data_IF_014117743140
#
_entry.id   IF_014117743140
#
_cell.length_a   1.000
_cell.length_b   1.000
_cell.length_c   1.000
_cell.angle_alpha   90.00
_cell.angle_beta   90.00
_cell.angle_gamma   90.00
#
_symmetry.space_group_name_H-M   'P 1'
#
loop_
_entity.id
_entity.type
_entity.pdbx_description
1 polymer ?
#
# COMPACT_ATOMS: atom_id res chain seq x y z
N UNK A 1 3.65 -8.87 -6.17
CA UNK A 1 5.32 -7.98 -6.00
C UNK A 1 4.80 -6.42 -6.58
N UNK A 2 5.09 -5.59 -5.51
CA UNK A 2 4.36 -3.91 -5.59
C UNK A 2 6.27 -3.29 -6.13
N UNK A 3 5.80 -2.61 -7.02
CA UNK A 3 7.03 -1.88 -7.72
C UNK A 3 6.69 -0.53 -7.93
N UNK A 4 7.49 -0.10 -6.08
CA UNK A 4 7.42 1.36 -6.58
C UNK A 4 8.72 2.31 -7.02
N UNK A 5 8.08 3.29 -7.90
CA UNK A 5 8.97 4.25 -8.65
C UNK A 5 8.97 5.55 -8.27
N UNK A 6 10.16 6.36 -7.34
CA UNK A 6 9.87 7.73 -7.02
C UNK A 6 10.64 8.36 -7.87
N UNK A 7 10.40 9.74 -8.97
CA UNK A 7 10.66 10.37 -9.79
C UNK A 7 10.47 11.91 -8.88
N UNK A 8 11.80 12.48 -8.87
CA UNK A 8 11.99 13.59 -8.28
C UNK A 8 12.81 14.80 -8.85
N UNK A 9 12.40 16.23 -9.02
CA UNK A 9 13.00 16.99 -9.85
C UNK A 9 14.68 17.32 -9.00
N UNK A 10 15.37 18.59 -10.00
CA UNK A 10 16.43 18.27 -9.38
C UNK A 10 16.51 19.30 -8.07
N UNK A 11 17.42 18.18 -7.22
CA UNK A 11 17.46 19.47 -6.21
C UNK A 11 16.11 19.18 -5.37
N UNK A 12 15.41 17.98 -5.25
CA UNK A 12 13.95 18.14 -4.57
C UNK A 12 14.11 17.80 -3.30
N UNK A 13 14.83 16.65 -2.70
CA UNK A 13 15.16 16.76 -2.00
C UNK A 13 16.87 16.28 -1.83
N UNK A 14 17.39 16.40 -0.67
CA UNK A 14 18.87 15.80 0.14
C UNK A 14 19.18 14.54 -0.13
N UNK A 15 20.36 13.60 -0.56
CA UNK A 15 20.29 12.18 -0.70
C UNK A 15 19.91 11.76 0.74
N UNK A 16 19.78 12.38 1.83
CA UNK A 16 19.82 11.93 3.15
C UNK A 16 17.97 11.37 3.35
N UNK A 17 17.15 13.19 2.98
CA UNK A 17 15.78 12.92 2.68
C UNK A 17 15.05 11.62 1.73
N UNK A 18 16.21 11.50 0.88
CA UNK A 18 15.80 10.23 -0.38
C UNK A 18 15.48 9.13 -0.03
N UNK A 19 17.02 8.74 0.92
CA UNK A 19 16.80 7.57 1.11
C UNK A 19 15.47 6.92 2.34
N UNK A 20 15.11 8.34 2.83
CA UNK A 20 14.37 7.77 4.36
C UNK A 20 12.81 8.00 3.33
N UNK A 21 12.86 8.87 2.19
CA UNK A 21 11.52 8.44 1.70
C UNK A 21 11.32 7.00 0.81
N UNK A 22 12.13 6.65 0.04
CA UNK A 22 13.08 5.40 -0.22
C UNK A 22 12.50 4.16 0.55
N UNK A 23 13.06 4.42 2.10
CA UNK A 23 12.93 3.21 3.10
C UNK A 23 11.05 3.17 3.11
N UNK A 24 10.97 4.38 3.48
CA UNK A 24 9.36 4.36 4.15
C UNK A 24 7.47 3.99 3.07
N UNK A 25 8.48 4.19 1.45
CA UNK A 25 7.75 4.33 0.92
C UNK A 25 7.71 2.40 0.15
N UNK A 26 8.45 1.66 1.14
CA UNK A 26 8.41 0.11 0.68
C UNK A 26 8.03 -0.43 2.05
N UNK A 27 7.55 0.49 3.16
CA UNK A 27 7.00 0.42 4.57
C UNK A 27 5.43 -0.34 4.51
N UNK A 28 5.12 -1.34 5.26
CA UNK A 28 3.78 -1.74 5.52
C UNK A 28 3.05 -0.67 6.62
N UNK A 29 4.06 -0.42 7.89
CA UNK A 29 3.40 0.05 8.73
C UNK A 29 2.82 1.43 8.48
N UNK A 30 3.28 2.39 7.43
CA UNK A 30 3.15 3.43 7.28
C UNK A 30 2.00 3.54 6.55
N UNK A 31 2.11 2.42 5.52
CA UNK A 31 -0.06 2.34 4.95
C UNK A 31 -1.03 2.52 5.50
N UNK A 32 -0.65 1.93 6.70
CA UNK A 32 -1.82 1.79 7.63
C UNK A 32 -1.88 3.24 8.99
N UNK A 33 -0.92 3.45 8.97
CA UNK A 33 -0.36 4.93 9.71
C UNK A 33 -1.16 6.17 9.76
N UNK A 34 -1.91 6.29 8.54
CA UNK A 34 -2.60 7.31 8.10
C UNK A 34 -3.83 7.46 9.09
N UNK A 35 -4.62 6.51 9.20
CA UNK A 35 -5.79 6.21 9.30
C UNK A 35 -6.08 6.92 11.07
N UNK A 36 -7.58 7.63 10.91
CA UNK A 36 -7.56 7.91 12.62
C UNK A 36 -7.68 6.87 13.56
N UNK A 37 -6.70 6.72 14.76
CA UNK A 37 -7.14 5.49 15.52
C UNK A 37 -5.81 4.66 15.45
N UNK A 38 -4.58 4.91 15.13
CA UNK A 38 -3.55 3.38 15.32
C UNK A 38 -3.84 2.58 14.28
N UNK A 39 -3.01 2.27 13.69
CA UNK A 39 -3.27 1.28 12.37
C UNK A 39 -2.96 -0.09 13.22
N UNK A 40 -3.68 -1.32 13.54
CA UNK A 40 -3.23 -2.71 13.78
C UNK A 40 -2.53 -3.14 12.95
N UNK A 41 -1.42 -3.51 13.32
CA UNK A 41 -0.37 -4.53 12.20
C UNK A 41 -0.93 -5.61 11.56
N UNK A 42 -1.01 -5.66 10.42
CA UNK A 42 -1.00 -7.03 10.15
C UNK A 42 0.11 -8.30 10.73
N UNK A 43 -0.34 -9.29 11.09
CA UNK A 43 0.37 -10.46 11.70
C UNK A 43 1.81 -10.55 11.38
N UNK A 44 2.47 -10.44 12.42
CA UNK A 44 4.10 -10.45 12.24
C UNK A 44 4.64 -11.32 11.13
N UNK A 45 4.16 -12.57 11.31
CA UNK A 45 5.12 -13.15 9.62
C UNK A 45 3.58 -12.99 9.15
N UNK A 46 2.74 -12.35 7.99
CA UNK A 46 2.15 -11.70 6.58
C UNK A 46 2.90 -10.59 6.98
N UNK A 47 3.62 -9.80 7.53
CA UNK A 47 4.14 -8.26 7.59
C UNK A 47 5.51 -8.59 6.92
N UNK A 48 6.21 -9.86 7.77
CA UNK A 48 7.42 -10.13 6.81
C UNK A 48 6.91 -10.33 5.19
N UNK A 49 6.38 -11.17 5.30
CA UNK A 49 6.15 -11.60 3.62
C UNK A 49 5.50 -10.42 2.70
N UNK A 50 4.61 -9.64 3.26
CA UNK A 50 4.43 -8.53 2.31
C UNK A 50 5.11 -7.14 2.57
N UNK A 51 6.43 -7.49 2.95
CA UNK A 51 7.39 -6.74 2.97
C UNK A 51 8.45 -6.86 2.01
N UNK A 52 8.37 -7.98 2.52
CA UNK A 52 9.71 -8.92 0.97
C UNK A 52 8.92 -8.79 -0.42
N UNK A 53 7.74 -8.25 -0.19
CA UNK A 53 6.87 -7.86 -2.01
C UNK A 53 7.08 -6.57 -2.73
N UNK A 54 7.81 -5.89 -1.68
CA UNK A 54 7.67 -4.03 -1.91
C UNK A 54 9.05 -4.17 -2.53
N UNK A 55 9.31 -3.52 -4.00
CA UNK A 55 10.88 -2.48 -4.17
C UNK A 55 10.49 -1.44 -4.89
N UNK A 56 11.33 -0.46 -4.08
CA UNK A 56 11.43 0.81 -4.18
C UNK A 56 12.63 1.36 -4.95
N UNK A 57 12.11 1.93 -6.19
CA UNK A 57 13.50 2.70 -7.12
C UNK A 57 13.25 4.11 -7.45
N UNK A 58 14.88 5.04 -7.43
CA UNK A 58 14.54 6.30 -7.16
C UNK A 58 15.22 6.70 -8.32
N UNK A 59 14.22 7.80 -8.93
CA UNK A 59 14.91 8.55 -10.33
C UNK A 59 15.10 9.70 -9.85
N UNK A 60 15.95 10.32 -10.48
CA UNK A 60 16.63 11.90 -10.89
C UNK A 60 16.69 11.69 -12.62
N UNK A 61 15.66 12.02 -13.38
CA UNK A 61 15.39 12.76 -14.21
C UNK A 61 15.99 13.76 -14.32
N UNK A 62 16.93 13.97 -15.55
CA UNK A 62 17.81 14.90 -16.32
C UNK A 62 17.16 16.41 -16.49
N UNK A 63 15.97 16.23 -16.90
CA UNK A 63 14.75 17.34 -17.04
C UNK A 63 13.55 17.10 -16.51
N UNK A 64 12.91 17.90 -16.12
CA UNK A 64 11.82 18.04 -16.01
C UNK A 64 10.80 19.63 -16.24
N UNK A 65 9.48 19.36 -16.80
CA UNK A 65 8.83 20.63 -17.54
C UNK A 65 7.89 20.42 -16.59
N UNK A 66 7.66 21.56 -16.19
CA UNK A 66 6.21 21.98 -15.69
C UNK A 66 5.80 23.55 -15.92
N UNK A 67 4.51 23.74 -16.42
CA UNK A 67 4.09 24.97 -16.42
C UNK A 67 4.77 25.29 -17.79
N UNK A 68 5.25 24.78 -19.05
CA UNK A 68 5.74 25.38 -19.86
C UNK A 68 7.44 25.50 -19.54
N UNK A 69 7.77 25.36 -18.16
CA UNK A 69 9.35 25.63 -18.04
C UNK A 69 10.01 24.58 -17.18
N UNK A 70 11.46 24.67 -17.96
CA UNK A 70 12.31 23.97 -17.12
C UNK A 70 12.47 23.70 -15.58
N UNK A 71 12.39 23.04 -15.25
CA UNK A 71 12.22 23.59 -13.28
C UNK A 71 14.18 23.31 -13.25
N UNK A 72 14.43 24.12 -11.94
CA UNK A 72 15.58 24.24 -11.49
C UNK A 72 15.21 23.85 -9.99
N UNK A 73 16.45 23.88 -9.21
CA UNK A 73 16.43 24.16 -7.83
C UNK A 73 16.15 24.89 -6.78
N UNK A 74 15.67 26.12 -7.36
CA UNK A 74 14.96 27.50 -6.80
C UNK A 74 13.20 27.32 -7.11
N UNK A 75 13.44 26.26 -8.13
CA UNK A 75 11.34 25.86 -8.44
C UNK A 75 10.97 25.15 -7.28
N UNK A 76 9.80 25.15 -6.94
CA UNK A 76 9.26 24.20 -5.64
C UNK A 76 9.22 22.55 -6.40
N UNK A 77 9.83 21.88 -5.41
CA UNK A 77 9.93 20.23 -5.75
C UNK A 77 9.09 19.73 -6.25
N UNK A 78 9.09 19.23 -7.62
CA UNK A 78 8.57 18.61 -8.06
C UNK A 78 8.67 16.43 -8.08
N UNK A 79 7.34 16.22 -7.59
CA UNK A 79 7.54 14.44 -7.50
C UNK A 79 6.21 13.47 -8.47
N UNK A 80 7.01 12.24 -8.81
CA UNK A 80 5.92 11.60 -9.55
C UNK A 80 6.33 10.43 -8.70
N UNK A 81 5.08 9.67 -7.99
CA UNK A 81 5.14 8.24 -7.67
C UNK A 81 4.08 7.26 -8.11
N UNK A 82 4.94 6.31 -8.76
CA UNK A 82 4.27 5.00 -9.82
C UNK A 82 4.49 3.63 -8.50
N UNK A 83 3.14 3.64 -8.42
CA UNK A 83 2.82 2.03 -7.64
C UNK A 83 2.18 1.12 -8.34
N UNK A 84 3.10 -0.14 -8.75
CA UNK A 84 2.57 -1.10 -9.36
C UNK A 84 1.66 -2.22 -8.54
N UNK A 85 0.52 -2.80 -8.51
CA UNK A 85 -0.03 -3.45 -8.00
C UNK A 85 -0.70 -4.38 -8.85
N UNK A 86 -1.49 -5.68 -8.65
CA UNK A 86 -2.55 -6.78 -9.13
C UNK A 86 -3.14 -5.73 -9.50
N UNK A 87 -3.63 -5.76 -11.04
CA UNK A 87 -4.76 -5.75 -11.63
C UNK A 87 -5.93 -5.25 -10.35
N UNK A 88 -6.74 -6.51 -9.82
CA UNK A 88 -7.58 -6.30 -9.63
C UNK A 88 -7.66 -6.18 -8.01
N UNK A 89 -6.32 -5.51 -7.31
CA UNK A 89 -6.35 -5.13 -6.43
C UNK A 89 -6.27 -3.55 -6.59
N UNK A 90 -5.97 -2.98 -7.39
CA UNK A 90 -5.87 -1.48 -8.04
C UNK A 90 -6.82 -0.64 -7.35
N UNK A 91 -7.91 -1.12 -7.46
CA UNK A 91 -9.24 -0.05 -7.45
C UNK A 91 -9.35 0.04 -6.21
N UNK A 92 -9.31 -1.15 -5.22
CA UNK A 92 -9.58 -1.12 -3.85
C UNK A 92 -8.43 -0.34 -3.00
N UNK A 93 -6.94 -0.60 -3.58
CA UNK A 93 -5.88 -0.06 -2.66
C UNK A 93 -5.62 1.38 -3.16
N UNK A 94 -6.84 1.92 -4.61
CA UNK A 94 -6.43 3.33 -4.54
C UNK A 94 -5.98 4.64 -3.79
N UNK A 95 -7.00 5.00 -2.97
CA UNK A 95 -7.56 5.68 -2.09
C UNK A 95 -6.22 5.85 -0.82
N UNK A 96 -6.13 4.56 -0.57
CA UNK A 96 -5.11 4.51 0.61
C UNK A 96 -3.42 4.49 0.04
N UNK A 97 -3.06 4.34 -1.13
CA UNK A 97 -1.99 4.35 -1.75
C UNK A 97 -1.71 5.84 -2.29
N UNK A 98 -2.76 6.86 -2.80
CA UNK A 98 -2.52 8.18 -2.74
C UNK A 98 -1.93 8.93 -1.65
N UNK A 99 -2.98 8.33 -0.55
CA UNK A 99 -2.84 9.16 0.41
C UNK A 99 -1.91 8.89 1.20
N UNK A 100 -1.27 7.94 1.67
CA UNK A 100 0.14 7.06 2.29
C UNK A 100 1.04 7.94 1.23
N UNK A 101 1.46 7.68 -0.37
CA UNK A 101 2.84 8.53 -0.48
C UNK A 101 2.68 9.43 -1.01
N UNK A 102 1.68 10.27 -1.06
CA UNK A 102 2.01 11.85 -0.94
C UNK A 102 2.50 11.95 0.72
N UNK A 103 1.69 11.82 1.86
CA UNK A 103 2.21 11.94 2.83
C UNK A 103 3.51 11.58 3.11
N UNK A 104 3.98 10.47 2.77
CA UNK A 104 5.43 9.98 2.69
C UNK A 104 6.00 11.23 2.25
N UNK A 105 5.81 11.38 1.28
CA UNK A 105 6.82 12.57 0.07
C UNK A 105 6.72 13.47 0.85
N UNK A 106 5.83 14.19 1.09
CA UNK A 106 5.29 15.91 1.90
C UNK A 106 6.50 15.65 3.10
N UNK A 107 6.13 14.74 3.86
CA UNK A 107 7.14 14.72 5.15
C UNK A 107 8.49 15.05 4.76
N UNK A 108 8.96 14.54 4.12
CA UNK A 108 10.56 14.73 3.60
C UNK A 108 10.82 16.52 2.92
N UNK A 109 9.65 17.39 2.49
CA UNK A 109 10.00 18.76 1.85
C UNK A 109 9.87 19.33 2.89
N UNK A 110 10.59 20.49 2.95
CA UNK A 110 11.03 21.59 3.61
C UNK A 110 9.52 22.28 3.54
N UNK A 111 8.84 22.23 2.93
CA UNK A 111 6.88 22.81 3.11
C UNK A 111 6.37 21.55 3.12
N UNK A 112 5.85 20.85 4.25
CA UNK A 112 4.54 19.83 3.79
C UNK A 112 3.46 19.84 3.45
N UNK A 113 3.13 21.18 2.94
CA UNK A 113 1.75 21.18 3.24
C UNK A 113 1.41 21.85 1.72
N UNK A 114 2.73 22.25 0.94
CA UNK A 114 2.97 22.45 -0.97
C UNK A 114 2.39 22.12 -1.87
N UNK A 115 1.90 19.72 -1.24
CA UNK A 115 1.65 19.81 -2.47
C UNK A 115 -0.22 19.61 -2.17
N UNK A 116 -0.57 19.69 -1.24
CA UNK A 116 -1.88 19.84 -0.88
C UNK A 116 -2.67 21.40 -1.34
N UNK A 117 -1.53 22.31 -1.79
CA UNK A 117 -2.23 23.46 -2.50
C UNK A 117 -2.08 23.91 -4.03
N UNK A 118 -0.72 22.95 -4.11
CA UNK A 118 0.13 22.94 -5.62
C UNK A 118 -0.07 21.13 -6.35
N UNK A 119 -0.49 21.03 -7.57
CA UNK A 119 -0.48 19.42 -7.99
C UNK A 119 1.47 19.12 -8.54
N UNK A 120 1.90 18.98 -7.25
CA UNK A 120 3.76 19.12 -7.15
C UNK A 120 4.20 17.27 -6.89
N UNK A 121 3.16 17.22 -6.31
CA UNK A 121 3.16 15.44 -6.29
C UNK A 121 1.79 14.72 -6.81
N UNK A 122 2.69 13.95 -7.24
CA UNK A 122 1.59 13.37 -8.21
C UNK A 122 1.44 11.72 -7.89
N UNK A 123 0.88 11.01 -8.34
CA UNK A 123 0.52 9.84 -7.51
C UNK A 123 0.10 8.35 -8.51
N UNK A 124 0.64 7.91 -9.13
CA UNK A 124 -0.21 6.80 -10.23
C UNK A 124 0.05 5.12 -9.57
N UNK A 125 -1.18 4.85 -9.28
CA UNK A 125 -2.00 3.40 -9.15
C UNK A 125 -1.74 2.76 -10.51
N UNK A 126 -1.15 1.96 -10.50
CA UNK A 126 -1.18 1.28 -11.62
C UNK A 126 -1.32 -0.32 -11.44
N UNK A 127 -2.22 -0.82 -12.11
CA UNK A 127 -2.72 -2.12 -11.86
C UNK A 127 -1.69 -3.34 -13.19
N UNK A 128 -0.93 -3.96 -12.88
CA UNK A 128 -0.36 -5.14 -13.79
C UNK A 128 -1.61 -5.95 -14.07
N UNK A 129 -2.26 -6.15 -15.71
CA UNK A 129 -3.12 -7.16 -15.70
C UNK A 129 -2.65 -8.79 -15.44
N UNK A 130 -3.88 -9.45 -15.19
CA UNK A 130 -3.54 -10.80 -14.60
C UNK A 130 -2.74 -11.70 -15.54
N UNK A 131 -1.77 -12.47 -14.67
CA UNK A 131 -0.80 -13.52 -15.26
C UNK A 131 0.73 -12.08 -16.28
N UNK A 132 0.50 -11.12 -16.12
CA UNK A 132 1.49 -10.18 -16.43
C UNK A 132 2.84 -9.84 -15.46
N UNK A 133 2.11 -10.45 -14.10
CA UNK A 133 4.06 -10.35 -12.79
C UNK A 133 4.51 -11.46 -13.20
N UNK A 134 5.60 -11.90 -13.57
CA UNK A 134 6.91 -12.71 -12.81
C UNK A 134 7.30 -12.29 -12.08
N UNK A 135 7.56 -13.99 -11.11
CA UNK A 135 8.14 -14.18 -9.98
C UNK A 135 8.82 -15.66 -9.52
N UNK A 136 10.00 -15.32 -9.58
CA UNK A 136 10.77 -16.90 -8.99
C UNK A 136 10.75 -17.78 -10.50
N UNK A 137 11.24 -17.33 -12.01
CA UNK A 137 10.46 -17.54 -12.86
C UNK A 137 9.51 -18.46 -13.46
N UNK A 138 8.29 -18.03 -12.89
CA UNK A 138 7.20 -18.63 -13.31
C UNK A 138 6.11 -17.02 -13.42
N UNK A 139 4.83 -17.25 -13.85
CA UNK A 139 3.83 -16.57 -13.79
C UNK A 139 3.14 -16.78 -12.16
N UNK A 140 3.15 -15.34 -11.95
CA UNK A 140 2.31 -15.25 -10.91
C UNK A 140 0.78 -14.25 -11.10
N UNK A 141 -0.08 -14.74 -10.44
CA UNK A 141 -1.52 -14.24 -10.28
C UNK A 141 -1.89 -13.72 -9.06
N UNK A 142 -2.56 -12.81 -8.87
CA UNK A 142 -2.97 -12.26 -7.68
C UNK A 142 -3.45 -13.28 -6.66
N UNK A 143 -3.89 -14.18 -6.87
CA UNK A 143 -4.30 -15.08 -6.20
C UNK A 143 -3.28 -15.99 -5.62
N UNK A 144 -1.94 -16.39 -6.20
CA UNK A 144 -0.66 -16.87 -5.72
C UNK A 144 0.07 -15.75 -4.48
N UNK A 145 -0.41 -14.42 -4.98
CA UNK A 145 0.20 -13.65 -3.88
C UNK A 145 -0.84 -13.50 -2.50
N UNK A 146 -1.72 -13.63 -2.62
CA UNK A 146 -2.88 -13.96 -1.55
C UNK A 146 -2.54 -15.46 -0.39
N UNK A 147 -2.10 -16.19 -1.51
CA UNK A 147 -1.54 -17.70 -0.73
C UNK A 147 -0.39 -17.27 -0.23
N UNK A 148 0.37 -16.60 -1.00
CA UNK A 148 2.42 -16.14 -0.23
C UNK A 148 1.72 -15.74 1.17
N UNK A 149 0.76 -14.73 1.42
CA UNK A 149 0.36 -14.32 2.32
C UNK A 149 0.01 -15.47 3.80
N UNK A 150 -0.85 -15.78 3.29
CA UNK A 150 -1.55 -17.10 4.17
C UNK A 150 -0.76 -18.22 4.37
N UNK A 151 0.72 -18.61 3.55
CA UNK A 151 1.45 -19.55 4.01
C UNK A 151 1.52 -19.82 4.93
N UNK A 152 2.22 -18.60 6.46
CA UNK A 152 2.73 -18.69 7.31
C UNK A 152 1.61 -19.40 8.42
N UNK A 153 0.48 -18.78 8.06
CA UNK A 153 -1.03 -19.69 8.86
C UNK A 153 -1.51 -20.50 8.74
N UNK A 154 -1.23 -21.25 7.29
CA UNK A 154 -1.98 -22.69 6.84
C UNK A 154 -2.28 -23.51 8.20
N UNK A 155 -1.28 -24.01 8.89
CA UNK A 155 -1.61 -25.25 9.94
C UNK A 155 -2.27 -24.54 11.17
N UNK A 156 -2.47 -22.79 11.55
CA UNK A 156 -3.75 -22.14 12.09
C UNK A 156 -4.61 -22.21 12.22
N UNK A 157 -5.09 -22.42 10.74
CA UNK A 157 -6.07 -22.83 10.32
C UNK A 157 -6.80 -24.18 10.62
N UNK A 158 -5.84 -25.16 10.18
CA UNK A 158 -6.37 -26.21 10.22
C UNK A 158 -6.32 -26.53 11.68
N UNK A 159 -5.88 -25.75 12.60
CA UNK A 159 -5.93 -25.73 14.01
C UNK A 159 -7.02 -24.72 14.70
N UNK A 160 -7.38 -24.03 13.66
CA UNK A 160 -8.60 -23.33 14.29
C UNK A 160 -8.64 -21.76 14.75
N UNK A 161 -7.04 -21.69 14.65
CA UNK A 161 -6.25 -20.82 15.31
C UNK A 161 -5.96 -19.28 13.94
N UNK A 162 -6.48 -19.80 13.24
CA UNK A 162 -6.97 -18.62 12.10
C UNK A 162 -8.01 -18.89 11.27
N UNK A 163 -8.59 -17.31 10.97
CA UNK A 163 -9.75 -17.47 9.72
C UNK A 163 -9.61 -16.37 8.58
N UNK A 164 -10.26 -16.83 7.41
CA UNK A 164 -10.04 -16.47 6.29
C UNK A 164 -10.47 -15.06 6.12
N UNK A 165 -10.40 -14.32 5.84
CA UNK A 165 -10.37 -12.78 5.52
C UNK A 165 -11.46 -12.74 4.28
N UNK A 166 -13.08 -12.35 4.77
CA UNK A 166 -14.37 -12.68 3.57
C UNK A 166 -13.63 -11.37 2.35
N UNK A 167 -12.70 -10.49 2.41
CA UNK A 167 -12.81 -9.75 1.45
C UNK A 167 -11.13 -9.76 0.15
N UNK A 168 -10.02 -10.08 1.17
CA UNK A 168 -9.18 -10.41 0.53
C UNK A 168 -8.98 -11.73 0.49
N UNK A 169 -9.31 -12.90 0.72
CA UNK A 169 -8.80 -14.05 1.06
C UNK A 169 -7.61 -14.49 1.39
N UNK A 170 -7.07 -13.57 2.44
CA UNK A 170 -5.60 -13.76 3.42
C UNK A 170 -6.22 -14.66 4.44
N UNK A 171 -4.83 -15.71 5.07
CA UNK A 171 -5.55 -16.33 6.47
C UNK A 171 -4.71 -15.50 7.42
N UNK A 172 -5.59 -15.32 8.59
CA UNK A 172 -5.41 -14.45 9.80
C UNK A 172 -5.35 -15.11 10.94
N UNK A 173 -4.10 -14.77 11.70
CA UNK A 173 -4.75 -15.93 12.67
C UNK A 173 -5.49 -14.53 13.99
N UNK A 174 -5.95 -16.05 14.90
CA UNK A 174 -6.78 -15.08 15.92
C UNK A 174 -6.30 -15.05 17.27
N UNK A 175 -5.31 -13.58 17.07
CA UNK A 175 -4.80 -12.90 18.15
C UNK A 175 -5.33 -11.77 18.92
N UNK A 176 -5.00 -11.66 20.34
CA UNK A 176 -6.23 -10.12 20.79
C UNK A 176 -5.96 -9.03 19.88
N UNK A 177 -4.87 -8.97 19.40
CA UNK A 177 -4.94 -7.55 17.94
C UNK A 177 -5.70 -7.54 16.51
N UNK A 178 -5.94 -8.52 15.92
CA UNK A 178 -6.66 -9.48 15.30
C UNK A 178 -7.77 -8.39 15.18
N UNK A 179 -8.09 -7.83 13.96
CA UNK A 179 -9.64 -7.44 13.55
C UNK A 179 -10.37 -8.40 13.68
N UNK A 180 -11.40 -8.37 14.43
CA UNK A 180 -12.80 -8.86 14.25
C UNK A 180 -14.07 -8.41 14.35
N UNK A 181 -15.19 -9.19 13.71
CA UNK A 181 -16.22 -8.87 13.60
C UNK A 181 -17.27 -10.08 13.89
N UNK A 182 -17.90 -10.03 15.12
CA UNK A 182 -19.01 -10.88 15.49
C UNK A 182 -20.42 -10.96 14.83
N UNK A 183 -21.23 -11.43 13.50
CA UNK A 183 -22.31 -11.32 13.45
C UNK A 183 -23.01 -12.48 12.95
N UNK A 184 -24.08 -12.05 13.84
CA UNK A 184 -25.46 -13.23 14.09
C UNK A 184 -24.86 -14.34 14.61
N UNK A 185 -23.58 -14.69 15.05
CA UNK A 185 -22.85 -15.47 15.64
C UNK A 185 -21.36 -16.07 15.15
N UNK A 186 -21.68 -15.46 13.81
CA UNK A 186 -20.28 -15.99 13.27
C UNK A 186 -19.33 -15.32 13.61
N UNK A 187 -17.94 -15.10 13.78
CA UNK A 187 -16.84 -14.67 14.14
C UNK A 187 -16.20 -14.65 12.45
N UNK A 188 -15.77 -13.22 12.01
CA UNK A 188 -15.14 -13.26 10.97
C UNK A 188 -13.97 -12.55 11.23
N UNK A 189 -12.70 -12.54 10.80
CA UNK A 189 -11.17 -11.72 11.13
C UNK A 189 -10.92 -10.95 9.58
N UNK A 190 -10.40 -9.76 9.90
CA UNK A 190 -9.96 -9.41 8.73
C UNK A 190 -8.43 -8.37 8.76
N UNK A 191 -7.11 -8.85 7.65
CA UNK A 191 -6.20 -8.72 7.40
C UNK A 191 -5.72 -7.36 7.91
N UNK A 192 -6.70 -6.53 7.55
CA UNK A 192 -5.90 -5.14 8.77
C UNK A 192 -7.81 -4.22 8.28
N UNK A 193 -8.42 -2.70 8.83
CA UNK A 193 -9.29 -2.79 9.25
C UNK A 193 -9.91 -1.66 8.08
N UNK A 194 -9.06 -1.64 7.00
CA UNK A 194 -9.53 -1.08 5.54
C UNK A 194 -10.65 -2.57 5.40
N UNK A 195 -10.08 -3.90 5.44
CA UNK A 195 -10.85 -4.89 4.67
C UNK A 195 -12.13 -5.16 5.40
N UNK A 196 -11.99 -5.23 7.18
CA UNK A 196 -13.16 -4.97 7.91
C UNK A 196 -14.13 -3.85 7.50
N UNK A 197 -13.54 -2.50 7.33
CA UNK A 197 -14.03 -1.43 6.85
C UNK A 197 -15.40 -1.32 5.63
N UNK A 198 -14.51 -2.15 4.84
CA UNK A 198 -15.46 -2.67 3.56
C UNK A 198 -16.38 -3.75 3.48
N UNK A 199 -16.18 -4.77 4.35
CA UNK A 199 -16.99 -6.14 4.34
C UNK A 199 -18.62 -5.10 5.17
N UNK A 200 -18.09 -4.26 6.38
CA UNK A 200 -19.20 -3.55 6.80
C UNK A 200 -19.88 -3.22 5.65
N UNK A 201 -19.48 -1.96 5.14
CA UNK A 201 -20.13 -0.62 4.25
C UNK A 201 -20.79 -1.70 3.00
N UNK A 202 -20.20 -3.18 2.54
CA UNK A 202 -20.60 -4.36 1.79
C UNK A 202 -21.87 -4.58 2.20
N UNK A 203 -21.64 -4.96 3.27
CA UNK A 203 -23.31 -6.00 4.06
C UNK A 203 -24.16 -5.22 4.15
N UNK A 204 -23.74 -3.60 4.49
CA UNK A 204 -25.01 -2.75 4.90
C UNK A 204 -25.47 -1.77 3.86
N UNK A 205 -24.66 -2.32 2.76
CA UNK A 205 -25.20 -1.32 1.12
C UNK A 205 -26.40 -2.87 0.43
N UNK A 206 -25.69 -4.44 0.99
CA UNK A 206 -26.77 -5.28 0.63
C UNK A 206 -28.20 -5.49 1.43
N UNK A 207 -28.15 -4.97 2.74
CA UNK A 207 -29.43 -4.67 3.69
C UNK A 207 -30.17 -3.49 2.78
N UNK A 208 -29.72 -2.35 2.24
CA UNK A 208 -30.74 -1.80 1.84
C UNK A 208 -30.96 -1.76 0.86
N UNK A 209 -30.57 -3.01 -0.19
CA UNK A 209 -31.55 -3.42 -1.34
C UNK A 209 -32.30 -4.52 -1.99
#
# INVERSE_FOLDING_TARGET
MMFVELFLSEGALDPERRRRAARRLGTIHELGAGEPGGGEEMAPRSAAVFASMYQVVVHEPQIWVAGEQVLTEQDPPHCLVRIHVPGPWRKDMSETLISYATRIVCDEFDDPELPYRRPTVQVHVLGISEGSIGMLGKVAKSADLVEMLSDPYRDDLETGKALKDPMCGVLVPLDEDTATLEIDGELYAFCCRGCRAEYVAKREKAARS
#
